data_IF_411316668519
#
_entry.id   IF_411316668519
#
_cell.length_a   1.000
_cell.length_b   1.000
_cell.length_c   1.000
_cell.angle_alpha   90.00
_cell.angle_beta   90.00
_cell.angle_gamma   90.00
#
_symmetry.space_group_name_H-M   'P 1'
#
loop_
_entity.id
_entity.type
_entity.pdbx_description
1 polymer ?
#
# COMPACT_ATOMS: atom_id res chain seq x y z
N UNK A 1 14.62 3.48 19.92
CA UNK A 1 13.60 3.71 18.89
C UNK A 1 13.15 3.30 17.69
N UNK A 2 12.47 2.63 16.98
CA UNK A 2 12.73 2.34 15.87
C UNK A 2 12.46 3.23 14.88
N UNK A 3 13.01 3.69 13.64
CA UNK A 3 12.64 4.03 12.56
C UNK A 3 11.67 4.43 12.16
N UNK A 4 10.82 5.34 11.58
CA UNK A 4 9.37 5.56 11.26
C UNK A 4 9.76 5.36 10.03
N UNK A 5 8.83 4.43 9.43
CA UNK A 5 8.97 4.38 7.90
C UNK A 5 7.82 4.96 7.09
N UNK A 6 8.27 5.50 5.47
CA UNK A 6 7.22 5.35 5.08
C UNK A 6 6.90 4.33 3.80
N UNK A 7 5.51 3.85 4.10
CA UNK A 7 4.99 2.86 3.44
C UNK A 7 4.10 3.17 2.59
N UNK A 8 4.57 2.50 1.27
CA UNK A 8 3.69 2.73 0.25
C UNK A 8 2.96 0.94 -0.07
N UNK A 9 1.76 1.13 -0.43
CA UNK A 9 0.86 0.03 -0.05
C UNK A 9 -0.41 -0.05 -1.03
N UNK A 10 -0.01 -1.02 -2.46
CA UNK A 10 -0.83 -1.39 -3.74
C UNK A 10 -1.94 -1.56 -3.37
N UNK A 11 -2.76 -1.50 -4.13
CA UNK A 11 -4.28 -2.08 -4.10
C UNK A 11 -4.41 -3.55 -4.66
N UNK A 12 -4.78 -3.98 -5.88
CA UNK A 12 -4.91 -4.99 -6.56
C UNK A 12 -3.76 -5.89 -6.36
N UNK A 13 -4.89 -7.26 -6.03
CA UNK A 13 -3.88 -8.75 -5.30
C UNK A 13 -2.87 -8.01 -4.35
N UNK A 14 -3.27 -6.98 -3.63
CA UNK A 14 -2.57 -6.56 -2.58
C UNK A 14 -3.51 -6.40 -1.34
N UNK A 15 -4.44 -5.43 -1.24
CA UNK A 15 -5.19 -5.20 -0.30
C UNK A 15 -6.88 -5.96 -0.81
N UNK A 16 -6.78 -6.22 -1.96
CA UNK A 16 -8.09 -6.97 -2.91
C UNK A 16 -7.60 -7.58 -4.00
N UNK A 17 -8.15 -8.86 -4.16
CA UNK A 17 -8.23 -9.55 -5.20
C UNK A 17 -9.88 -9.33 -6.03
N UNK A 18 -9.51 -9.06 -7.21
CA UNK A 18 -10.64 -8.88 -7.97
C UNK A 18 -11.20 -10.49 -8.90
N UNK A 19 -12.27 -11.01 -8.64
CA UNK A 19 -12.39 -12.22 -9.63
C UNK A 19 -13.98 -11.70 -9.99
N UNK A 20 -14.02 -11.71 -11.53
CA UNK A 20 -15.11 -10.55 -11.67
C UNK A 20 -15.25 -9.49 -11.79
N UNK A 21 -16.66 -9.26 -11.63
CA UNK A 21 -16.96 -7.70 -10.15
C UNK A 21 -16.98 -8.01 -9.27
N UNK A 22 -16.46 -9.17 -8.42
CA UNK A 22 -16.40 -9.09 -7.19
C UNK A 22 -14.66 -9.10 -6.47
N UNK A 23 -14.86 -7.74 -5.32
CA UNK A 23 -13.70 -7.79 -4.94
C UNK A 23 -13.38 -8.52 -3.25
N UNK A 24 -12.82 -9.15 -2.97
CA UNK A 24 -12.50 -10.03 -2.14
C UNK A 24 -10.85 -9.50 -1.36
N UNK A 25 -11.64 -9.20 0.01
CA UNK A 25 -10.16 -8.60 0.94
C UNK A 25 -9.07 -9.25 0.87
N UNK A 26 -7.83 -9.15 1.38
CA UNK A 26 -7.03 -9.93 1.99
C UNK A 26 -6.48 -9.46 2.61
N UNK A 27 -7.08 -10.11 3.97
CA UNK A 27 -6.68 -10.07 5.43
C UNK A 27 -5.29 -9.94 6.15
N UNK A 28 -4.32 -10.71 6.02
CA UNK A 28 -3.55 -10.36 6.21
C UNK A 28 -2.34 -8.92 5.82
N UNK A 29 -2.77 -8.49 4.37
CA UNK A 29 -2.33 -6.90 4.06
C UNK A 29 -3.11 -6.26 4.92
N UNK A 30 -4.17 -6.24 4.90
CA UNK A 30 -5.17 -4.88 5.69
C UNK A 30 -4.65 -5.26 7.00
N UNK A 31 -4.35 -5.94 8.22
CA UNK A 31 -4.11 -6.42 9.59
C UNK A 31 -2.48 -5.53 9.64
N UNK A 32 -1.92 -6.06 8.30
CA UNK A 32 0.02 -5.61 8.14
C UNK A 32 -0.58 -3.79 8.02
N UNK A 33 -1.41 -3.05 7.39
CA UNK A 33 -1.81 -2.01 7.23
C UNK A 33 -2.11 -1.10 8.64
N UNK A 34 -3.05 -1.71 9.61
CA UNK A 34 -3.53 -1.35 10.84
C UNK A 34 -2.24 -1.39 11.70
N UNK A 35 -1.43 -2.48 11.90
CA UNK A 35 -0.68 -2.56 12.82
C UNK A 35 0.60 -1.51 12.47
N UNK A 36 0.85 -1.37 10.83
CA UNK A 36 1.82 -0.15 11.25
C UNK A 36 1.49 1.03 10.96
N UNK A 37 0.31 1.55 10.95
CA UNK A 37 0.13 2.84 11.57
C UNK A 37 -0.24 3.14 12.89
N UNK A 38 -0.58 1.76 13.36
CA UNK A 38 -0.72 2.03 14.67
C UNK A 38 1.13 1.69 15.47
N UNK A 39 1.86 1.88 15.14
CA UNK A 39 2.60 1.78 15.22
C UNK A 39 3.54 3.05 14.62
N UNK A 40 3.36 3.82 14.37
CA UNK A 40 3.22 5.44 14.04
C UNK A 40 4.15 5.91 12.63
N UNK A 41 4.02 4.38 11.44
CA UNK A 41 4.65 4.99 10.37
C UNK A 41 3.74 5.54 9.68
N UNK A 42 4.19 6.25 8.69
CA UNK A 42 3.89 7.27 7.66
C UNK A 42 3.39 6.39 6.04
N UNK A 43 1.64 5.85 5.81
CA UNK A 43 1.12 5.17 4.78
C UNK A 43 0.51 5.74 3.75
N UNK A 44 0.82 5.74 2.93
CA UNK A 44 0.56 6.13 1.77
C UNK A 44 -0.22 4.71 0.55
N UNK A 45 -1.62 5.09 -0.08
CA UNK A 45 -2.05 4.19 -0.26
C UNK A 45 -1.83 4.64 -2.33
N UNK A 46 -1.41 3.27 -2.85
CA UNK A 46 -1.49 3.84 -4.51
C UNK A 46 -1.90 2.89 -5.57
N UNK A 47 -2.37 2.62 -6.56
CA UNK A 47 -2.42 2.46 -7.35
C UNK A 47 -2.48 2.88 -8.65
N UNK A 48 -2.03 2.16 -9.80
CA UNK A 48 -2.23 1.77 -11.10
C UNK A 48 -3.85 2.31 -11.75
N UNK A 49 -4.71 1.93 -10.78
CA UNK A 49 -6.21 2.98 -11.38
C UNK A 49 -6.48 4.28 -10.68
N UNK A 50 -5.02 4.82 -10.19
CA UNK A 50 -5.26 6.28 -9.38
C UNK A 50 -5.44 6.72 -8.23
N UNK A 51 -5.59 7.77 -7.75
CA UNK A 51 -5.40 7.91 -6.03
C UNK A 51 -7.10 7.72 -5.64
N UNK A 52 -8.14 8.14 -6.69
CA UNK A 52 -9.29 7.92 -6.37
C UNK A 52 -9.66 6.70 -6.05
N UNK A 53 -9.67 5.43 -7.14
CA UNK A 53 -9.40 4.01 -6.87
C UNK A 53 -8.94 3.37 -5.62
N UNK A 54 -8.05 4.04 -5.20
CA UNK A 54 -7.31 3.93 -4.15
C UNK A 54 -7.87 4.01 -2.83
N UNK A 55 -8.44 5.74 -2.92
CA UNK A 55 -8.98 5.59 -1.70
C UNK A 55 -10.51 5.36 -1.75
N UNK A 56 -11.06 4.55 -2.25
CA UNK A 56 -12.46 3.92 -2.54
C UNK A 56 -12.56 2.18 -1.95
N UNK A 57 -11.26 2.06 -2.10
CA UNK A 57 -10.99 0.20 -1.89
C UNK A 57 -10.46 0.32 -0.28
N UNK A 58 -9.63 1.58 -0.19
CA UNK A 58 -9.30 1.55 1.27
C UNK A 58 -10.25 1.81 2.14
N UNK A 59 -11.59 2.93 1.34
CA UNK A 59 -12.65 2.83 2.52
C UNK A 59 -13.77 1.67 2.81
N UNK A 60 -14.16 0.91 1.35
CA UNK A 60 -14.57 -0.35 1.66
C UNK A 60 -13.90 -0.99 2.42
N UNK A 61 -11.90 -0.97 2.44
CA UNK A 61 -11.98 -2.12 3.86
C UNK A 61 -12.15 -1.51 5.46
N UNK A 62 -12.38 -0.36 5.42
CA UNK A 62 -12.40 0.30 6.80
C UNK A 62 -10.77 0.51 7.18
N UNK A 63 -9.82 1.23 6.49
CA UNK A 63 -8.66 1.79 6.74
C UNK A 63 -8.07 2.97 5.97
N UNK A 64 -8.66 3.63 5.39
CA UNK A 64 -8.58 4.61 5.18
C UNK A 64 -8.16 5.54 5.72
N UNK A 65 -8.66 5.94 7.15
CA UNK A 65 -8.09 6.60 8.02
C UNK A 65 -6.72 6.40 8.48
N UNK A 66 -6.32 5.04 8.34
CA UNK A 66 -4.40 4.48 8.01
C UNK A 66 -3.85 4.97 7.55
N UNK A 67 -4.03 6.03 6.24
CA UNK A 67 -3.69 6.73 5.72
C UNK A 67 -3.34 8.02 5.00
N UNK A 68 -1.96 8.89 4.67
CA UNK A 68 -2.33 10.02 4.71
C UNK A 68 -2.13 10.50 3.71
N UNK A 69 -2.25 9.25 2.34
CA UNK A 69 -2.73 10.19 1.00
C UNK A 69 -2.87 8.57 0.14
N UNK A 70 -3.49 9.20 -1.01
CA UNK A 70 -4.10 8.13 -1.73
C UNK A 70 -3.00 8.62 -3.39
N UNK A 71 -2.48 7.91 -3.95
CA UNK A 71 -1.78 8.46 -4.78
C UNK A 71 -2.34 7.50 -6.22
N UNK A 72 -2.07 7.90 -7.36
CA UNK A 72 -1.69 7.69 -8.39
C UNK A 72 -0.07 6.43 -8.36
N UNK A 73 0.03 5.41 -9.21
CA UNK A 73 1.37 4.94 -9.42
C UNK A 73 2.11 5.52 -10.34
N UNK A 74 3.29 6.11 -10.72
CA UNK A 74 3.42 7.46 -11.52
C UNK A 74 3.44 6.53 -12.66
N UNK A 75 3.60 7.61 -13.70
CA UNK A 75 3.80 6.93 -15.15
C UNK A 75 5.12 7.49 -15.63
N UNK A 76 6.10 8.35 -15.01
CA UNK A 76 7.54 8.78 -15.36
C UNK A 76 8.00 9.07 -13.91
N UNK A 77 8.98 8.10 -13.78
CA UNK A 77 9.93 8.73 -12.79
C UNK A 77 11.67 9.51 -13.11
N UNK A 78 11.32 10.78 -12.62
CA UNK A 78 12.68 11.54 -12.86
C UNK A 78 13.39 11.52 -11.82
N UNK A 79 14.64 11.02 -11.57
CA UNK A 79 15.68 10.56 -10.61
C UNK A 79 16.96 10.38 -10.76
N UNK A 80 17.83 10.93 -9.97
CA UNK A 80 18.80 10.86 -9.91
C UNK A 80 19.80 8.92 -10.03
N UNK A 81 19.22 8.46 -9.51
CA UNK A 81 19.66 6.96 -9.23
C UNK A 81 19.08 5.90 -10.51
N UNK A 82 18.22 6.54 -11.16
CA UNK A 82 17.44 5.92 -12.23
C UNK A 82 17.05 4.43 -12.11
N UNK A 83 17.25 3.15 -12.44
CA UNK A 83 16.72 2.03 -12.11
C UNK A 83 17.08 1.58 -10.97
N UNK A 84 17.81 1.72 -10.03
CA UNK A 84 17.89 2.18 -8.78
C UNK A 84 17.25 2.72 -7.67
N UNK A 85 15.78 3.21 -8.40
CA UNK A 85 15.09 4.12 -7.32
C UNK A 85 14.89 3.89 -5.91
N UNK A 86 14.78 2.00 -5.83
CA UNK A 86 14.46 1.77 -4.79
C UNK A 86 15.21 0.52 -4.03
N UNK A 87 16.56 0.84 -4.25
CA UNK A 87 17.82 -0.32 -3.94
C UNK A 87 17.80 -0.40 -2.02
N UNK A 88 17.46 0.38 -1.22
CA UNK A 88 17.28 0.69 -0.12
C UNK A 88 15.72 0.21 0.28
N UNK A 89 14.60 -0.04 -0.52
CA UNK A 89 13.40 -0.34 -0.56
C UNK A 89 12.74 -1.93 -0.14
N UNK A 90 12.41 -2.35 0.84
CA UNK A 90 12.14 -3.61 1.89
C UNK A 90 11.02 -3.91 0.64
N UNK A 91 10.73 -4.69 0.17
CA UNK A 91 9.72 -5.40 -0.64
C UNK A 91 9.24 -6.18 -0.05
N UNK A 92 7.72 -6.41 0.60
CA UNK A 92 6.61 -7.08 1.34
C UNK A 92 5.66 -7.35 0.18
N UNK A 93 5.45 -8.97 0.06
CA UNK A 93 4.57 -9.59 -0.69
C UNK A 93 2.97 -9.87 0.54
N UNK A 94 2.17 -9.76 -0.46
CA UNK A 94 0.93 -10.43 -0.06
C UNK A 94 1.01 -11.49 1.03
N UNK A 95 1.62 -12.32 0.05
CA UNK A 95 1.72 -13.82 0.76
C UNK A 95 2.74 -13.77 2.10
N UNK A 96 3.88 -12.42 2.32
CA UNK A 96 5.10 -12.60 3.29
C UNK A 96 4.55 -11.68 4.35
N UNK A 97 3.33 -10.74 4.39
CA UNK A 97 2.80 -9.50 5.24
C UNK A 97 2.50 -10.06 6.38
N UNK A 98 2.18 -11.60 6.64
CA UNK A 98 1.86 -11.60 8.43
C UNK A 98 3.20 -11.59 8.97
N UNK A 99 4.24 -12.04 8.32
CA UNK A 99 5.90 -11.76 8.66
C UNK A 99 6.34 -10.83 9.39
N UNK A 100 5.72 -9.78 8.94
CA UNK A 100 6.23 -8.36 9.30
C UNK A 100 5.55 -7.63 9.86
#
# INVERSE_FOLDING_TARGET
MDRKRVIYIDVDDTLIRTVGTTQIPMPASVDFVRRMHAAGHTLYCWSRGGGDYSRDVATSLGIADCFTGFLPKPDICLDDRGDKLLDYCDVILPSNAANH
#
